data_IF_914023805995
#
_entry.id   IF_914023805995
#
_cell.length_a   1.000
_cell.length_b   1.000
_cell.length_c   1.000
_cell.angle_alpha   90.00
_cell.angle_beta   90.00
_cell.angle_gamma   90.00
#
_symmetry.space_group_name_H-M   'P 1'
#
loop_
_entity.id
_entity.type
_entity.pdbx_description
1 polymer ?
#
# COMPACT_ATOMS: atom_id res chain seq x y z
N UNK A 1 14.81 4.39 -2.13
CA UNK A 1 14.23 3.16 -1.04
C UNK A 1 14.43 1.81 -2.01
N UNK A 2 14.52 0.89 -0.79
CA UNK A 2 15.02 -0.54 -1.95
C UNK A 2 13.85 -1.62 -1.74
N UNK A 3 12.70 -1.20 -1.26
CA UNK A 3 11.36 -1.51 -1.07
C UNK A 3 10.59 -0.68 -1.98
N UNK A 4 9.66 -0.98 -3.35
CA UNK A 4 8.67 -0.24 -4.12
C UNK A 4 7.30 -0.59 -3.54
N UNK A 5 6.49 0.47 -3.72
CA UNK A 5 5.00 0.43 -3.39
C UNK A 5 4.23 0.45 -4.85
N UNK A 6 3.71 -0.42 -4.73
CA UNK A 6 2.89 -0.60 -6.31
C UNK A 6 1.45 -0.22 -5.81
N UNK A 7 1.08 0.52 -4.87
CA UNK A 7 -0.62 0.68 -4.14
C UNK A 7 -1.22 1.08 -5.11
N UNK A 8 -0.69 2.09 -5.80
CA UNK A 8 -1.29 3.14 -6.71
C UNK A 8 -1.92 2.13 -8.23
N UNK A 9 -0.92 1.45 -8.33
CA UNK A 9 -1.48 0.56 -9.73
C UNK A 9 -2.54 -0.34 -9.32
N UNK A 10 -2.64 -1.05 -8.44
CA UNK A 10 -3.85 -1.54 -7.78
C UNK A 10 -5.17 -1.40 -7.75
N UNK A 11 -5.24 0.27 -7.01
CA UNK A 11 -6.30 0.77 -6.83
C UNK A 11 -6.73 1.20 -8.07
N UNK A 12 -5.96 1.89 -9.11
CA UNK A 12 -6.17 1.92 -10.51
C UNK A 12 -7.13 0.62 -11.04
N UNK A 13 -6.60 -0.47 -10.93
CA UNK A 13 -7.19 -2.05 -11.18
C UNK A 13 -8.04 -2.24 -11.27
N UNK A 14 -8.37 -1.75 -9.45
CA UNK A 14 -9.22 -2.06 -8.84
C UNK A 14 -10.79 -1.51 -9.30
N UNK A 15 -10.22 -0.05 -9.75
CA UNK A 15 -11.22 0.88 -9.76
C UNK A 15 -11.47 1.61 -8.42
N UNK A 16 -10.69 1.79 -7.44
CA UNK A 16 -11.12 2.31 -6.12
C UNK A 16 -10.34 3.62 -6.02
N UNK A 17 -10.82 4.54 -5.09
CA UNK A 17 -9.99 5.58 -4.92
C UNK A 17 -8.79 5.36 -3.66
N UNK A 18 -8.10 6.19 -3.00
CA UNK A 18 -7.52 6.28 -2.03
C UNK A 18 -8.43 6.37 -1.08
N UNK A 19 -9.32 7.52 -0.91
CA UNK A 19 -10.45 7.61 0.23
C UNK A 19 -11.14 6.61 0.33
N UNK A 20 -11.59 5.53 -0.52
CA UNK A 20 -12.64 4.55 -0.35
C UNK A 20 -12.02 3.49 0.48
N UNK A 21 -10.52 2.99 -0.40
CA UNK A 21 -9.70 2.22 1.11
C UNK A 21 -9.66 2.62 2.32
N UNK A 22 -8.73 3.75 2.51
CA UNK A 22 -8.36 4.45 4.14
C UNK A 22 -9.99 4.30 4.67
N UNK A 23 -10.80 4.55 4.73
CA UNK A 23 -12.16 4.26 4.26
C UNK A 23 -12.48 2.50 4.91
N UNK A 24 -12.26 1.78 4.51
CA UNK A 24 -12.13 0.66 4.72
C UNK A 24 -11.32 -0.24 5.59
N UNK A 25 -10.06 0.18 5.31
CA UNK A 25 -9.04 0.09 6.54
C UNK A 25 -9.04 0.86 7.47
N UNK A 26 -9.58 1.65 8.06
CA UNK A 26 -9.65 2.41 9.12
C UNK A 26 -8.69 3.11 9.36
N UNK A 27 -8.21 3.67 8.13
CA UNK A 27 -6.66 4.97 8.43
C UNK A 27 -7.11 6.36 7.50
N UNK A 28 -6.44 7.15 8.37
CA UNK A 28 -6.52 8.15 7.62
C UNK A 28 -6.06 8.35 6.35
N UNK A 29 -6.70 9.58 5.10
CA UNK A 29 -6.35 9.62 3.67
C UNK A 29 -5.03 9.91 3.54
N UNK A 30 -4.05 10.42 4.81
CA UNK A 30 -2.84 11.00 4.97
C UNK A 30 -1.94 9.86 5.19
N UNK A 31 -2.26 9.14 6.15
CA UNK A 31 -1.48 8.11 6.18
C UNK A 31 -1.39 6.57 5.39
N UNK A 32 -2.32 6.96 4.51
CA UNK A 32 -2.31 6.29 3.15
C UNK A 32 -1.66 7.32 1.77
N UNK A 33 -1.74 8.24 2.31
CA UNK A 33 -0.61 8.82 1.43
C UNK A 33 0.52 8.85 1.12
N UNK A 34 0.93 8.83 2.44
CA UNK A 34 2.62 8.40 3.36
C UNK A 34 2.77 7.02 2.35
N UNK A 35 2.14 6.21 2.60
CA UNK A 35 2.59 4.57 2.32
C UNK A 35 2.14 4.81 1.04
N UNK A 36 1.46 5.19 0.33
CA UNK A 36 1.45 5.81 -1.24
C UNK A 36 2.69 5.65 -2.19
N UNK A 37 2.73 6.93 -1.37
CA UNK A 37 4.09 7.58 -1.92
C UNK A 37 5.70 6.62 -1.70
N UNK A 38 5.27 5.80 -1.40
CA UNK A 38 6.67 4.95 -0.85
C UNK A 38 7.80 5.72 0.17
N UNK A 39 7.33 6.44 1.24
CA UNK A 39 7.84 7.38 2.06
C UNK A 39 7.60 6.29 3.27
N UNK A 40 6.84 5.96 3.21
CA UNK A 40 6.70 5.21 5.01
C UNK A 40 7.54 3.95 5.32
N UNK A 41 8.04 4.32 6.71
CA UNK A 41 9.28 3.92 7.13
C UNK A 41 8.57 2.39 7.40
N UNK A 42 7.73 2.20 8.04
CA UNK A 42 7.20 0.63 7.73
C UNK A 42 5.28 0.72 7.84
N UNK A 43 4.87 -0.15 7.97
CA UNK A 43 3.71 -0.78 7.71
C UNK A 43 3.18 -2.07 8.95
N UNK A 44 1.97 -1.87 9.14
CA UNK A 44 1.40 -3.21 10.50
C UNK A 44 1.16 -4.13 9.73
N UNK A 45 1.24 -5.42 10.20
CA UNK A 45 0.65 -6.47 9.26
C UNK A 45 -0.74 -5.91 9.06
N UNK A 46 -1.36 -6.00 10.48
CA UNK A 46 -2.68 -5.74 10.39
C UNK A 46 -3.27 -4.76 8.87
N UNK A 47 -2.78 -3.79 8.91
CA UNK A 47 -2.81 -2.86 7.86
C UNK A 47 -2.50 -3.66 6.14
N UNK A 48 -1.56 -3.95 6.12
CA UNK A 48 -1.20 -4.81 4.90
C UNK A 48 -2.16 -6.12 4.67
N UNK A 49 -2.46 -6.74 5.84
CA UNK A 49 -3.56 -7.83 5.70
C UNK A 49 -4.99 -7.10 4.97
N UNK A 50 -5.88 -6.14 5.75
CA UNK A 50 -6.97 -5.29 5.26
C UNK A 50 -6.76 -5.11 3.57
N UNK A 51 -5.60 -4.59 2.92
CA UNK A 51 -5.24 -3.94 2.15
C UNK A 51 -5.73 -5.14 1.13
N UNK A 52 -4.75 -5.96 1.38
CA UNK A 52 -4.75 -7.39 0.62
C UNK A 52 -6.34 -7.64 0.40
N UNK A 53 -6.95 -8.00 1.54
CA UNK A 53 -8.20 -8.55 1.80
C UNK A 53 -8.93 -7.48 1.09
N UNK A 54 -9.39 -6.39 0.64
CA UNK A 54 -10.16 -5.35 0.25
C UNK A 54 -9.52 -5.10 -1.13
N UNK A 55 -8.53 -5.55 -1.80
CA UNK A 55 -7.56 -5.49 -3.03
C UNK A 55 -7.96 -6.53 -3.82
N UNK A 56 -8.05 -7.34 -2.89
CA UNK A 56 -7.84 -9.04 -3.25
C UNK A 56 -6.69 -9.15 -4.41
N UNK A 57 -5.78 -8.79 -3.33
CA UNK A 57 -4.49 -9.28 -3.97
C UNK A 57 -3.23 -9.94 -2.85
N UNK A 58 -2.12 -10.07 -2.70
CA UNK A 58 -1.04 -10.58 -2.53
C UNK A 58 -0.05 -9.01 -2.01
N UNK A 59 0.44 -9.74 -1.06
CA UNK A 59 1.50 -8.56 -0.56
C UNK A 59 2.11 -8.41 -1.63
N UNK A 60 2.86 -9.15 -2.32
CA UNK A 60 4.16 -9.34 -3.59
C UNK A 60 3.27 -8.08 -4.71
N UNK A 61 2.07 -7.99 -4.66
CA UNK A 61 1.46 -6.78 -5.60
C UNK A 61 1.63 -5.82 -5.38
N UNK A 62 1.79 -5.28 -4.04
CA UNK A 62 1.34 -3.89 -3.65
C UNK A 62 2.84 -3.56 -2.99
N UNK A 63 4.20 -4.67 -2.78
CA UNK A 63 5.32 -4.06 -2.04
C UNK A 63 6.17 -5.26 -2.93
N UNK A 64 7.46 -4.51 -3.75
CA UNK A 64 8.73 -5.19 -4.04
C UNK A 64 9.73 -4.91 -3.80
N UNK A 65 10.51 -5.62 -3.78
CA UNK A 65 12.24 -5.08 -2.90
C UNK A 65 12.86 -4.90 -4.18
N UNK A 66 13.53 -3.84 -4.85
CA UNK A 66 14.29 -3.44 -6.29
C UNK A 66 15.74 -4.06 -6.24
N UNK A 67 15.67 -4.87 -5.26
CA UNK A 67 17.51 -5.70 -5.49
C UNK A 67 18.91 -4.62 -4.73
N UNK A 68 18.27 -3.07 -4.33
CA UNK A 68 19.42 -2.36 -3.99
C UNK A 68 19.08 -1.96 -2.57
N UNK A 69 19.96 -1.51 -1.74
CA UNK A 69 19.89 -1.74 -0.05
C UNK A 69 20.49 -0.37 -0.07
N UNK A 70 19.54 0.77 0.66
CA UNK A 70 19.74 1.71 0.69
C UNK A 70 19.58 2.24 2.25
N UNK A 71 20.96 2.82 2.95
CA UNK A 71 20.79 3.13 4.25
C UNK A 71 20.31 4.34 4.58
#
# INVERSE_FOLDING_TARGET
MAIKVYLDEILKDRNMTSKELAKLINITEANLSILRSGKAKGIRFNTINKICYYLNCDIGDILKFDGELED
#
